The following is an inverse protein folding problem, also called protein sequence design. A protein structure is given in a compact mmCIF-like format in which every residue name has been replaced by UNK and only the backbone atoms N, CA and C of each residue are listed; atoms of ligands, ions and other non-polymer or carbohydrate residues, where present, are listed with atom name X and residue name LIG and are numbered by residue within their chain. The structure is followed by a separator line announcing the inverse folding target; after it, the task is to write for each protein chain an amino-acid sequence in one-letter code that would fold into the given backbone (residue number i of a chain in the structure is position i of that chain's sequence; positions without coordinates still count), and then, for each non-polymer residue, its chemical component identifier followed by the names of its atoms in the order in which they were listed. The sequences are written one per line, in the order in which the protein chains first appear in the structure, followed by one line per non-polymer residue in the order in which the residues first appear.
data_IF_091130343749
#
_entry.id   IF_091130343749
#
_cell.length_a   1.000
_cell.length_b   1.000
_cell.length_c   1.000
_cell.angle_alpha   90.00
_cell.angle_beta   90.00
_cell.angle_gamma   90.00
#
_symmetry.space_group_name_H-M   'P 1'
#
loop_
_entity.id
_entity.type
_entity.pdbx_description
1 polymer ?
#
# COMPACT_ATOMS: atom_id res chain seq x y z
N UNK A 1 -10.27 -20.44 8.91
CA UNK A 1 -9.99 -20.35 7.27
C UNK A 1 -9.67 -22.02 6.43
N UNK A 2 -9.87 -22.23 5.48
CA UNK A 2 -9.27 -23.44 4.90
C UNK A 2 -7.67 -23.21 4.44
N UNK A 3 -7.33 -24.48 4.20
CA UNK A 3 -5.46 -23.95 4.36
C UNK A 3 -4.93 -23.32 3.20
N UNK A 4 -6.01 -23.20 1.98
CA UNK A 4 -5.38 -22.08 0.94
C UNK A 4 -5.02 -20.66 1.59
N UNK A 5 -5.88 -20.50 2.47
CA UNK A 5 -6.15 -19.19 3.03
C UNK A 5 -4.59 -18.65 4.04
N UNK A 6 -4.54 -19.61 4.13
CA UNK A 6 -3.00 -19.37 5.28
C UNK A 6 -1.77 -19.38 4.52
N UNK A 7 -1.62 -20.04 3.25
CA UNK A 7 -0.55 -20.25 2.17
C UNK A 7 0.04 -18.83 1.67
N UNK A 8 -1.49 -18.34 1.19
CA UNK A 8 -1.25 -17.11 0.64
C UNK A 8 -1.41 -15.70 1.66
N UNK A 9 -1.85 -16.26 3.01
CA UNK A 9 -1.20 -15.06 4.15
C UNK A 9 -0.18 -15.02 4.56
N UNK A 10 0.39 -16.46 4.44
CA UNK A 10 1.78 -16.66 4.45
C UNK A 10 3.09 -15.75 3.53
N UNK A 11 2.74 -15.63 2.38
CA UNK A 11 3.24 -15.47 1.07
C UNK A 11 3.47 -13.86 1.36
N UNK A 12 1.84 -13.36 1.45
CA UNK A 12 1.75 -12.07 1.20
C UNK A 12 2.70 -11.59 2.36
N UNK A 13 2.49 -11.74 3.83
CA UNK A 13 3.77 -11.55 4.85
C UNK A 13 4.91 -11.40 4.23
N UNK A 14 5.41 -12.61 3.52
CA UNK A 14 6.72 -12.53 3.03
C UNK A 14 6.95 -11.47 1.53
N UNK A 15 5.98 -11.17 1.24
CA UNK A 15 6.09 -10.01 0.21
C UNK A 15 5.93 -9.23 0.52
N UNK A 16 5.21 -8.64 1.50
CA UNK A 16 5.09 -6.80 2.46
C UNK A 16 6.25 -6.60 3.11
N UNK A 17 7.06 -7.67 3.93
CA UNK A 17 7.89 -7.80 4.64
C UNK A 17 9.50 -7.67 3.75
N UNK A 18 9.68 -8.23 2.63
CA UNK A 18 10.70 -7.97 1.55
C UNK A 18 10.67 -6.47 1.10
N UNK A 19 9.05 -6.45 1.02
CA UNK A 19 8.93 -4.85 -0.21
C UNK A 19 9.33 -3.61 1.19
N UNK A 20 9.07 -3.73 2.34
CA UNK A 20 9.11 -3.02 3.55
C UNK A 20 10.60 -2.30 3.37
N UNK A 21 11.47 -3.83 3.86
CA UNK A 21 12.60 -3.43 3.57
C UNK A 21 13.51 -3.30 2.45
N UNK A 22 13.03 -3.39 1.57
CA UNK A 22 13.19 -2.69 -0.23
C UNK A 22 12.82 -0.83 -0.11
N UNK A 23 11.83 -0.88 0.54
CA UNK A 23 11.38 0.72 0.93
C UNK A 23 12.26 1.40 2.01
N UNK A 24 12.41 0.94 2.76
CA UNK A 24 13.51 1.40 4.04
C UNK A 24 15.11 1.78 3.35
N UNK A 25 15.53 0.39 2.82
CA UNK A 25 16.76 1.28 2.12
C UNK A 25 16.66 1.89 1.41
N UNK A 26 14.90 2.08 0.53
CA UNK A 26 15.16 3.31 -0.43
C UNK A 26 15.23 4.67 0.42
N UNK A 27 14.49 4.63 1.64
CA UNK A 27 14.63 5.95 2.09
C UNK A 27 15.99 6.48 2.96
N UNK A 28 16.39 5.35 2.87
CA UNK A 28 17.65 5.47 3.84
C UNK A 28 18.72 6.63 3.03
N UNK A 29 18.81 6.02 1.43
CA UNK A 29 19.36 6.88 0.49
C UNK A 29 19.36 7.92 0.09
N UNK A 30 20.27 8.75 0.98
CA UNK A 30 20.07 10.24 0.83
C UNK A 30 19.72 11.21 -0.66
N UNK A 31 20.55 10.19 -2.02
CA UNK A 31 20.18 11.04 -3.01
C UNK A 31 18.83 10.40 -3.47
N UNK A 32 17.89 9.48 -2.80
CA UNK A 32 16.82 8.87 -3.11
C UNK A 32 15.80 9.85 -3.13
N UNK A 33 15.60 10.77 -1.56
CA UNK A 33 15.06 11.66 -0.99
C UNK A 33 15.24 12.90 -1.64
N UNK A 34 15.94 13.22 -2.25
CA UNK A 34 15.50 14.75 -3.29
C UNK A 34 14.95 14.54 -4.58
N UNK A 35 14.30 13.43 -4.79
CA UNK A 35 13.61 13.12 -6.25
C UNK A 35 11.92 13.82 -5.29
N UNK A 36 11.18 14.16 -6.24
CA UNK A 36 10.03 13.97 -5.95
C UNK A 36 9.31 12.56 -6.58
N UNK A 37 9.67 12.18 -6.97
CA UNK A 37 9.14 10.72 -7.99
C UNK A 37 10.09 9.77 -6.69
N UNK A 38 10.74 9.55 -6.12
CA UNK A 38 11.03 8.82 -5.17
C UNK A 38 9.90 9.08 -3.43
N UNK A 39 9.74 9.92 -3.23
CA UNK A 39 8.97 10.40 -2.51
C UNK A 39 7.53 10.11 -2.72
N UNK A 40 7.09 9.73 -3.62
CA UNK A 40 5.58 9.49 -3.80
C UNK A 40 5.52 8.42 -3.73
N UNK A 41 6.91 7.63 -4.51
CA UNK A 41 6.99 5.83 -4.68
C UNK A 41 6.82 5.59 -3.13
N UNK A 42 7.64 5.91 -2.21
CA UNK A 42 7.41 5.53 -1.20
C UNK A 42 6.32 5.35 0.13
N UNK A 43 5.26 6.76 -0.42
CA UNK A 43 4.33 7.22 0.35
C UNK A 43 3.39 5.81 -0.50
N UNK A 44 3.25 5.53 -1.62
CA UNK A 44 2.42 4.65 -2.44
C UNK A 44 2.46 3.28 -2.14
N UNK A 45 3.85 3.31 -1.55
CA UNK A 45 4.47 1.71 -1.19
C UNK A 45 3.56 1.40 0.11
N UNK A 46 3.93 2.76 0.54
CA UNK A 46 3.61 2.29 2.46
C UNK A 46 1.90 2.21 1.94
N UNK A 47 1.21 2.76 1.91
CA UNK A 47 -0.15 2.91 1.25
C UNK A 47 -0.57 1.66 0.71
N UNK A 48 -0.11 0.63 -0.53
CA UNK A 48 0.10 -0.39 -0.83
C UNK A 48 0.48 -1.92 0.39
N UNK A 49 0.80 -1.53 1.13
CA UNK A 49 1.27 -2.18 2.54
C UNK A 49 -0.02 -2.22 3.54
N UNK A 50 -0.26 -0.98 3.62
CA UNK A 50 -2.11 -0.85 4.44
C UNK A 50 -2.80 -1.64 3.64
N UNK A 51 -3.23 -1.35 2.54
CA UNK A 51 -4.92 -2.32 1.69
C UNK A 51 -4.12 -3.55 2.48
N UNK A 52 -3.15 -4.19 1.76
CA UNK A 52 -3.11 -5.87 1.89
C UNK A 52 -3.12 -6.39 3.69
N UNK A 53 -2.57 -5.05 4.43
CA UNK A 53 -2.75 -5.30 5.73
C UNK A 53 -4.36 -5.51 6.17
N UNK A 54 -4.71 -4.36 5.94
CA UNK A 54 -6.00 -4.06 5.90
C UNK A 54 -7.61 -5.15 5.82
N UNK A 55 -7.32 -5.79 4.81
CA UNK A 55 -7.69 -6.73 4.11
C UNK A 55 -7.77 -8.02 4.89
N UNK A 56 -6.48 -8.57 5.65
CA UNK A 56 -6.26 -9.51 5.85
C UNK A 56 -6.87 -9.13 7.36
N UNK A 57 -6.92 -8.26 7.93
CA UNK A 57 -7.51 -7.53 9.33
C UNK A 57 -9.07 -8.05 9.07
N UNK A 58 -9.66 -7.40 7.80
CA UNK A 58 -10.85 -8.19 7.87
C UNK A 58 -11.32 -9.08 7.50
N UNK A 59 -10.60 -9.84 7.02
CA UNK A 59 -10.52 -11.17 6.97
C UNK A 59 -10.77 -11.85 8.19
N UNK A 60 -9.86 -11.96 8.82
CA UNK A 60 -9.71 -12.43 10.70
C UNK A 60 -11.26 -11.88 11.01
N UNK A 61 -11.18 -10.53 11.29
CA UNK A 61 -12.32 -10.12 11.87
C UNK A 61 -13.83 -10.34 11.77
N UNK A 62 -13.80 -10.93 10.51
CA UNK A 62 -15.42 -11.90 9.90
C UNK A 62 -15.27 -13.65 10.49
N UNK A 63 -14.01 -14.00 10.78
CA UNK A 63 -14.08 -15.28 11.03
C UNK A 63 -14.87 -15.27 12.63
N UNK A 64 -14.37 -14.87 13.57
CA UNK A 64 -15.38 -15.03 14.75
C UNK A 64 -16.74 -14.62 14.37
N UNK A 65 -17.96 -15.41 14.77
CA UNK A 65 -18.90 -15.25 15.27
C UNK A 65 -19.23 -13.22 16.23
N UNK A 66 -19.77 -12.74 15.28
CA UNK A 66 -19.66 -10.93 15.46
C UNK A 66 -20.18 -11.09 16.34
N UNK A 67 -19.61 -10.37 17.75
CA UNK A 67 -20.33 -9.97 18.87
C UNK A 67 -20.89 -8.60 18.85
N UNK A 68 -21.55 -7.67 19.18
CA UNK A 68 -22.35 -6.52 18.88
C UNK A 68 -21.12 -5.46 19.01
N UNK A 69 -20.02 -5.25 19.23
CA UNK A 69 -18.92 -4.49 20.45
C UNK A 69 -18.22 -4.84 18.69
N UNK A 70 -17.80 -5.56 17.72
CA UNK A 70 -16.89 -6.00 16.93
C UNK A 70 -17.53 -4.40 15.76
N UNK A 71 -18.92 -4.30 15.60
CA UNK A 71 -19.39 -4.10 14.51
C UNK A 71 -18.99 -2.55 14.53
N UNK A 72 -18.50 -1.66 15.09
CA UNK A 72 -18.26 -0.63 15.22
C UNK A 72 -16.25 -0.98 14.25
N UNK A 73 -15.64 -1.94 14.98
CA UNK A 73 -14.27 -2.11 14.33
C UNK A 73 -14.71 -2.76 12.95
N UNK A 74 -15.39 -3.67 12.35
CA UNK A 74 -15.62 -4.09 11.15
C UNK A 74 -15.63 -2.79 10.45
N UNK A 75 -16.86 -1.67 10.67
CA UNK A 75 -17.18 -0.39 9.95
C UNK A 75 -15.62 0.44 10.27
N UNK A 76 -14.83 0.62 11.01
CA UNK A 76 -13.72 1.25 11.14
C UNK A 76 -12.86 0.86 9.55
N UNK A 77 -12.78 -0.63 9.83
CA UNK A 77 -11.88 -1.60 8.64
C UNK A 77 -12.05 -1.42 7.83
N UNK A 78 -13.59 -1.87 7.33
CA UNK A 78 -13.78 -1.50 5.44
C UNK A 78 -13.79 0.26 4.96
N UNK A 79 -13.92 1.04 5.96
CA UNK A 79 -13.38 2.33 5.57
C UNK A 79 -11.77 2.68 5.68
N UNK A 80 -10.77 2.06 6.87
CA UNK A 80 -9.39 2.12 6.22
C UNK A 80 -9.20 1.38 5.37
N UNK A 81 -9.91 0.04 4.73
CA UNK A 81 -9.88 -0.70 3.75
C UNK A 81 -9.59 0.26 2.06
N UNK A 82 -11.02 1.00 2.27
CA UNK A 82 -11.44 1.83 1.02
C UNK A 82 -10.32 3.44 0.84
N UNK A 83 -10.03 3.97 1.95
CA UNK A 83 -9.23 5.26 2.14
C UNK A 83 -7.74 4.40 1.36
N UNK A 84 -7.40 3.11 1.83
CA UNK A 84 -5.90 2.34 1.15
C UNK A 84 -5.89 2.03 0.06
N UNK A 85 -7.18 1.76 -0.71
CA UNK A 85 -7.19 1.67 -1.93
C UNK A 85 -7.21 2.77 -2.89
N UNK A 86 -8.12 3.76 -2.18
CA UNK A 86 -8.05 5.05 -2.84
C UNK A 86 -6.83 6.12 -2.64
N UNK A 87 -6.17 5.83 -1.69
CA UNK A 87 -4.39 6.59 -1.92
C UNK A 87 -3.43 5.80 -2.33
N UNK A 88 -3.23 4.52 -2.56
CA UNK A 88 -2.51 3.29 -3.45
C UNK A 88 -2.95 4.13 -4.56
N UNK A 89 -4.24 4.10 -5.10
CA UNK A 89 -4.67 4.02 -6.68
C UNK A 89 -4.73 6.06 -7.15
N UNK A 90 -4.52 6.65 -6.08
CA UNK A 90 -4.13 7.72 -6.44
C UNK A 90 -2.64 8.32 -6.52
N UNK A 91 -1.78 7.89 -5.77
CA UNK A 91 -0.53 7.96 -5.36
C UNK A 91 0.11 6.78 -6.45
N UNK A 92 -0.24 5.68 -7.09
CA UNK A 92 0.26 5.38 -8.65
C UNK A 92 -0.02 6.90 -9.71
N UNK A 93 -1.69 7.03 -9.96
CA UNK A 93 -1.74 8.04 -11.09
C UNK A 93 -1.05 9.56 -10.92
N UNK A 94 -0.61 9.61 -9.19
CA UNK A 94 0.48 10.71 -9.39
C UNK A 94 1.84 10.99 -9.75
N UNK A 95 2.34 9.21 -9.82
CA UNK A 95 3.86 8.85 -10.28
C UNK A 95 3.16 8.85 -11.84
N UNK A 96 2.57 8.28 -12.50
CA UNK A 96 2.51 8.74 -14.07
C UNK A 96 2.69 10.25 -14.08
N UNK A 97 1.73 11.15 -13.43
CA UNK A 97 1.47 12.34 -13.97
C UNK A 97 3.00 12.63 -13.80
N UNK A 98 3.59 13.02 -12.66
CA UNK A 98 4.81 13.21 -12.11
C UNK A 98 6.02 12.38 -13.76
N UNK A 99 6.09 11.17 -13.51
CA UNK A 99 6.86 10.75 -15.06
C UNK A 99 6.73 11.68 -16.44
N UNK A 100 5.55 11.95 -16.78
CA UNK A 100 4.41 12.10 -17.73
C UNK A 100 5.05 13.70 -17.77
N UNK A 101 5.28 14.48 -16.67
CA UNK A 101 5.76 16.07 -16.70
C UNK A 101 7.18 15.66 -17.09
N UNK A 102 8.07 15.01 -16.26
CA UNK A 102 9.22 14.26 -17.08
C UNK A 102 9.65 14.29 -18.36
N UNK A 103 9.08 13.82 -18.77
CA UNK A 103 9.13 13.49 -20.57
C UNK A 103 8.68 14.07 -21.44
N UNK A 104 7.51 14.55 -20.85
CA UNK A 104 7.39 16.19 -21.87
C UNK A 104 7.98 17.26 -21.64
N UNK A 105 8.88 18.30 -20.53
CA UNK A 105 9.56 18.97 -20.45
C UNK A 105 11.13 18.73 -21.29
N UNK A 106 11.57 17.01 -21.46
CA UNK A 106 12.79 16.80 -21.93
C UNK A 106 12.44 16.93 -23.06
N UNK A 107 10.93 16.35 -24.03
CA UNK A 107 11.09 16.86 -25.49
C UNK A 107 10.75 18.41 -25.79
N UNK A 108 10.34 19.11 -25.09
CA UNK A 108 10.40 20.79 -25.18
C UNK A 108 11.84 21.10 -25.37
N UNK A 109 12.71 20.68 -24.51
CA UNK A 109 14.32 21.39 -24.30
C UNK A 109 14.94 20.15 -25.93
N UNK A 110 14.97 19.80 -26.76
CA UNK A 110 15.24 19.77 -27.64
C UNK A 110 14.26 20.26 -29.41
#
# INVERSE_FOLDING_TARGET
LPLSDYIFFALEVLGCSLYLIFLVALARNKYSLNTPFFKLFISTGLAGVGTISTYWLLQYANYPPARQDDAYIIKAEKVLNGASLFSYTCGKFLIVINRFDILTNMRNSV
#
